data_IF_960833184147
#
_entry.id   IF_960833184147
#
_cell.length_a   1.000
_cell.length_b   1.000
_cell.length_c   1.000
_cell.angle_alpha   90.00
_cell.angle_beta   90.00
_cell.angle_gamma   90.00
#
_symmetry.space_group_name_H-M   'P 1'
#
loop_
_entity.id
_entity.type
_entity.pdbx_description
1 polymer ?
#
# COMPACT_ATOMS: atom_id res chain seq x y z
N UNK A 1 -29.41 -12.36 -1.73
CA UNK A 1 -28.40 -13.69 -2.55
C UNK A 1 -28.05 -14.17 -1.32
N UNK A 2 -28.49 -15.15 -1.48
CA UNK A 2 -27.40 -16.10 -0.22
C UNK A 2 -26.26 -16.33 -0.49
N UNK A 3 -25.73 -16.02 1.58
CA UNK A 3 -24.59 -15.96 1.67
C UNK A 3 -24.18 -16.81 2.91
N UNK A 4 -22.90 -17.85 2.60
CA UNK A 4 -22.11 -18.07 4.10
C UNK A 4 -21.54 -17.18 4.58
N UNK A 5 -21.16 -16.88 5.92
CA UNK A 5 -19.88 -16.16 6.35
C UNK A 5 -19.18 -17.40 7.43
N UNK A 6 -18.02 -17.43 6.92
CA UNK A 6 -17.48 -18.36 7.78
C UNK A 6 -16.38 -17.48 9.00
N UNK A 7 -16.12 -18.45 10.16
CA UNK A 7 -15.61 -17.58 11.07
C UNK A 7 -16.50 -16.21 11.99
N UNK A 8 -17.28 -16.49 12.78
CA UNK A 8 -18.05 -15.77 13.69
C UNK A 8 -17.13 -14.80 14.88
N UNK A 9 -16.29 -14.54 14.63
CA UNK A 9 -14.87 -13.78 15.06
C UNK A 9 -15.85 -12.15 15.36
N UNK A 10 -15.22 -11.19 14.81
CA UNK A 10 -15.53 -9.75 15.48
C UNK A 10 -16.27 -9.11 13.99
N UNK A 11 -14.97 -9.53 12.73
CA UNK A 11 -14.97 -9.24 10.97
C UNK A 11 -16.68 -10.19 10.82
N UNK A 12 -16.69 -11.80 11.08
CA UNK A 12 -17.61 -12.40 10.64
C UNK A 12 -18.78 -12.03 11.46
N UNK A 13 -18.83 -11.45 12.36
CA UNK A 13 -20.33 -11.57 13.26
C UNK A 13 -21.03 -9.72 12.25
N UNK A 14 -20.02 -8.80 12.51
CA UNK A 14 -20.64 -7.62 12.16
C UNK A 14 -20.88 -7.91 10.54
N UNK A 15 -20.10 -8.46 9.66
CA UNK A 15 -20.34 -8.62 8.36
C UNK A 15 -21.78 -9.23 8.22
N UNK A 16 -22.13 -10.62 9.01
CA UNK A 16 -23.30 -11.51 8.62
C UNK A 16 -24.33 -10.83 9.44
N UNK A 17 -24.56 -9.97 10.45
CA UNK A 17 -25.92 -9.09 10.65
C UNK A 17 -25.77 -7.95 9.83
N UNK A 18 -24.76 -7.52 9.31
CA UNK A 18 -25.11 -6.17 8.37
C UNK A 18 -25.21 -6.33 7.07
N UNK A 19 -24.95 -7.55 6.28
CA UNK A 19 -25.64 -8.17 5.34
C UNK A 19 -26.90 -8.80 5.39
N UNK A 20 -27.51 -9.40 6.07
CA UNK A 20 -28.81 -10.18 6.57
C UNK A 20 -29.25 -8.36 7.00
N UNK A 21 -29.19 -7.32 7.26
CA UNK A 21 -29.52 -6.05 7.37
C UNK A 21 -29.74 -5.60 6.01
N UNK A 22 -29.50 -5.40 5.66
CA UNK A 22 -28.96 -5.41 4.08
C UNK A 22 -30.08 -6.11 2.56
N UNK A 23 -30.95 -7.20 3.67
CA UNK A 23 -31.78 -7.96 3.01
C UNK A 23 -31.11 -9.45 2.39
N UNK A 24 -29.74 -9.56 2.91
CA UNK A 24 -29.56 -11.00 2.27
C UNK A 24 -30.27 -11.96 3.08
N UNK A 25 -30.01 -13.48 2.21
CA UNK A 25 -30.22 -14.53 3.87
C UNK A 25 -28.85 -14.48 3.86
N UNK A 26 -28.36 -15.05 5.17
CA UNK A 26 -27.01 -15.33 5.68
C UNK A 26 -26.97 -16.47 6.63
N UNK A 27 -25.96 -17.38 6.09
CA UNK A 27 -25.33 -18.41 7.26
C UNK A 27 -24.32 -17.76 7.87
N UNK A 28 -23.93 -17.84 8.88
CA UNK A 28 -22.86 -17.83 9.58
C UNK A 28 -22.42 -19.11 10.11
N UNK A 29 -21.28 -19.31 9.92
CA UNK A 29 -20.22 -20.52 9.90
C UNK A 29 -19.54 -20.58 11.18
N UNK A 30 -18.85 -21.39 11.87
CA UNK A 30 -18.17 -21.29 13.09
C UNK A 30 -17.79 -22.56 13.65
N UNK A 31 -16.70 -23.08 14.16
CA UNK A 31 -16.64 -24.29 14.77
C UNK A 31 -16.56 -24.36 16.44
N UNK A 32 -17.23 -23.05 16.22
CA UNK A 32 -17.50 -23.06 18.30
C UNK A 32 -19.16 -23.33 18.21
N UNK A 33 -19.57 -23.92 19.05
CA UNK A 33 -20.78 -24.31 18.74
C UNK A 33 -21.60 -23.32 20.08
N UNK A 34 -21.12 -22.31 20.78
CA UNK A 34 -21.37 -21.17 21.89
C UNK A 34 -21.54 -20.29 20.90
N UNK A 35 -20.70 -19.93 19.89
CA UNK A 35 -20.79 -18.52 19.38
C UNK A 35 -22.18 -18.93 17.95
N UNK A 36 -22.13 -20.10 17.54
CA UNK A 36 -23.55 -20.52 16.94
C UNK A 36 -24.66 -20.55 17.73
N UNK A 37 -25.07 -21.27 19.21
CA UNK A 37 -26.46 -21.22 19.57
C UNK A 37 -26.23 -19.61 20.01
N UNK A 38 -25.58 -19.01 20.57
CA UNK A 38 -25.50 -17.58 20.43
C UNK A 38 -26.10 -16.48 19.74
N UNK A 39 -25.69 -16.89 18.22
CA UNK A 39 -26.16 -16.11 17.29
C UNK A 39 -27.88 -16.54 16.76
N UNK A 40 -27.82 -17.82 17.01
CA UNK A 40 -29.42 -18.38 16.70
C UNK A 40 -30.12 -17.95 17.80
N UNK A 41 -29.70 -17.63 19.29
CA UNK A 41 -30.49 -17.23 20.28
C UNK A 41 -31.09 -15.37 19.80
N UNK A 42 -30.14 -14.84 19.05
CA UNK A 42 -30.46 -13.22 18.23
C UNK A 42 -29.58 -13.04 19.57
N UNK A 43 -28.43 -13.21 19.81
CA UNK A 43 -27.28 -12.61 20.71
C UNK A 43 -25.89 -12.46 19.76
N UNK A 44 -25.41 -11.69 20.08
CA UNK A 44 -24.21 -11.53 19.02
C UNK A 44 -22.92 -11.82 20.06
N UNK A 45 -22.15 -12.66 19.10
CA UNK A 45 -21.07 -13.24 20.13
C UNK A 45 -19.34 -12.30 20.23
N UNK A 46 -20.01 -10.96 20.06
CA UNK A 46 -18.75 -9.85 19.90
C UNK A 46 -19.56 -8.66 20.41
N UNK A 47 -18.95 -7.82 21.63
CA UNK A 47 -19.11 -6.71 21.63
C UNK A 47 -19.04 -5.71 21.16
N UNK A 48 -20.08 -4.75 20.65
CA UNK A 48 -20.01 -3.70 19.57
C UNK A 48 -21.55 -2.69 19.69
N UNK A 49 -20.91 -1.51 19.24
CA UNK A 49 -22.54 -0.83 19.19
C UNK A 49 -23.36 -1.36 18.27
N UNK A 50 -24.84 -1.08 18.54
CA UNK A 50 -25.61 -1.70 17.91
C UNK A 50 -25.60 -2.75 17.49
N UNK A 51 -24.71 -3.80 17.29
CA UNK A 51 -24.73 -5.24 16.74
C UNK A 51 -25.52 -6.40 17.54
N UNK A 52 -26.16 -6.46 19.06
CA UNK A 52 -26.46 -6.79 19.79
C UNK A 52 -27.85 -6.62 19.06
N UNK A 53 -28.63 -5.46 18.82
CA UNK A 53 -30.21 -5.16 18.59
C UNK A 53 -29.63 -5.89 16.72
N UNK A 54 -28.80 -5.49 16.22
CA UNK A 54 -29.26 -5.90 14.88
C UNK A 54 -29.46 -7.30 14.51
N UNK A 55 -28.34 -8.13 15.56
CA UNK A 55 -28.39 -9.54 15.34
C UNK A 55 -30.02 -10.09 15.50
N UNK A 56 -30.25 -9.69 17.13
CA UNK A 56 -31.79 -10.26 17.50
C UNK A 56 -32.67 -9.79 16.03
N UNK A 57 -32.75 -8.44 15.67
CA UNK A 57 -33.91 -8.45 14.62
C UNK A 57 -33.37 -9.37 13.19
N UNK A 58 -32.43 -9.49 12.70
CA UNK A 58 -31.77 -10.16 11.19
C UNK A 58 -32.38 -11.79 11.81
N UNK A 59 -32.48 -12.25 13.11
CA UNK A 59 -32.54 -13.76 13.16
C UNK A 59 -33.88 -14.03 13.44
N UNK A 60 -34.37 -12.91 14.23
CA UNK A 60 -36.02 -13.09 14.32
C UNK A 60 -37.20 -12.86 12.80
N UNK A 61 -36.25 -12.19 12.14
CA UNK A 61 -37.02 -11.81 10.39
C UNK A 61 -36.06 -13.59 9.96
N UNK A 62 -35.89 -14.30 10.19
CA UNK A 62 -34.70 -15.29 9.56
C UNK A 62 -33.57 -14.83 8.46
N UNK A 63 -33.60 -13.95 8.50
CA UNK A 63 -32.36 -13.75 7.56
C UNK A 63 -30.98 -14.07 7.94
N UNK A 64 -30.72 -14.33 9.37
CA UNK A 64 -29.34 -14.65 9.73
C UNK A 64 -29.83 -15.88 10.28
N UNK A 65 -29.26 -16.74 10.35
CA UNK A 65 -29.09 -18.40 11.05
C UNK A 65 -27.38 -18.86 11.03
N UNK A 66 -27.54 -19.66 11.93
CA UNK A 66 -25.58 -20.12 12.24
C UNK A 66 -25.63 -21.93 12.54
N UNK A 67 -24.62 -22.17 11.70
CA UNK A 67 -24.28 -23.58 11.60
C UNK A 67 -22.92 -23.87 12.32
N UNK A 68 -22.68 -25.31 12.35
CA UNK A 68 -21.61 -25.65 12.43
C UNK A 68 -20.92 -26.53 11.03
N UNK A 69 -21.85 -26.66 10.44
CA UNK A 69 -21.80 -28.06 9.25
C UNK A 69 -21.76 -26.76 7.70
N UNK A 70 -20.41 -26.97 7.63
CA UNK A 70 -19.71 -26.36 6.26
C UNK A 70 -20.62 -26.52 5.14
N UNK A 71 -20.92 -27.80 4.89
CA UNK A 71 -21.45 -28.79 4.24
C UNK A 71 -22.72 -27.82 3.48
N UNK A 72 -23.65 -27.80 4.85
CA UNK A 72 -24.80 -27.14 4.90
C UNK A 72 -24.85 -25.84 4.23
N UNK A 73 -23.82 -25.46 4.89
CA UNK A 73 -23.81 -23.88 4.80
C UNK A 73 -23.36 -23.17 3.12
N UNK A 74 -22.25 -24.17 2.72
CA UNK A 74 -21.95 -24.14 1.20
C UNK A 74 -23.10 -24.63 -0.01
N UNK A 75 -24.02 -25.80 0.12
CA UNK A 75 -25.25 -26.03 -0.61
C UNK A 75 -26.35 -24.84 -0.48
N UNK A 76 -26.60 -24.20 0.66
CA UNK A 76 -27.18 -23.53 0.38
C UNK A 76 -27.31 -21.79 0.45
N UNK A 77 -25.95 -21.76 0.02
CA UNK A 77 -24.95 -20.87 -0.32
C UNK A 77 -24.83 -20.25 -2.12
N UNK A 78 -24.63 -19.04 -2.54
CA UNK A 78 -24.05 -18.56 -3.71
C UNK A 78 -22.77 -18.14 -3.66
N UNK A 79 -22.47 -17.69 -2.39
CA UNK A 79 -21.08 -16.98 -2.34
C UNK A 79 -20.93 -17.39 -0.29
N UNK A 80 -19.87 -17.17 -0.99
CA UNK A 80 -18.89 -17.59 0.89
C UNK A 80 -17.94 -16.13 1.01
N UNK A 81 -18.17 -15.59 2.35
CA UNK A 81 -17.19 -14.85 3.02
C UNK A 81 -16.46 -15.55 4.05
N UNK A 82 -15.20 -15.42 3.89
CA UNK A 82 -14.14 -15.92 4.48
C UNK A 82 -13.78 -15.38 5.29
N UNK A 83 -14.16 -15.03 6.75
CA UNK A 83 -13.43 -13.94 8.26
C UNK A 83 -12.68 -14.86 9.24
N UNK A 84 -12.18 -15.91 8.82
CA UNK A 84 -11.25 -16.39 9.88
C UNK A 84 -10.15 -15.48 10.10
N UNK A 85 -9.42 -15.63 11.78
CA UNK A 85 -8.51 -15.07 12.29
C UNK A 85 -7.09 -15.73 11.06
N UNK A 86 -6.20 -14.28 11.27
CA UNK A 86 -5.02 -14.89 10.78
C UNK A 86 -3.75 -14.58 12.10
N UNK A 87 -3.51 -15.20 13.01
CA UNK A 87 -2.75 -14.45 13.85
C UNK A 87 -1.08 -14.69 13.81
N UNK A 88 -0.59 -13.71 14.78
CA UNK A 88 0.93 -13.66 14.31
C UNK A 88 1.99 -15.02 14.61
N UNK A 89 2.70 -15.67 13.97
CA UNK A 89 3.71 -16.51 14.37
C UNK A 89 4.39 -15.66 15.49
N UNK A 90 5.59 -16.37 16.76
CA UNK A 90 6.21 -15.70 17.61
C UNK A 90 7.51 -15.12 16.40
N UNK A 91 7.62 -15.53 15.63
CA UNK A 91 8.65 -15.09 14.26
C UNK A 91 7.67 -13.92 13.79
N UNK A 92 6.72 -12.85 14.13
CA UNK A 92 6.11 -12.09 13.35
C UNK A 92 5.34 -12.33 11.64
N UNK A 93 5.80 -13.95 11.42
CA UNK A 93 5.18 -14.36 10.04
C UNK A 93 3.27 -14.62 10.41
N UNK A 94 2.77 -14.76 9.29
CA UNK A 94 1.04 -14.88 9.52
C UNK A 94 0.54 -16.19 9.97
N UNK A 95 0.33 -16.64 10.55
CA UNK A 95 -0.46 -18.28 10.41
C UNK A 95 -1.80 -18.31 9.81
N UNK A 96 -1.66 -19.19 8.54
CA UNK A 96 -2.63 -19.68 7.65
C UNK A 96 -3.45 -20.52 7.80
N UNK A 97 -3.26 -21.23 8.71
CA UNK A 97 -3.69 -22.23 9.11
C UNK A 97 -4.82 -22.92 9.18
N UNK A 98 -6.06 -21.64 9.89
CA UNK A 98 -7.30 -21.83 9.76
C UNK A 98 -8.02 -21.26 8.06
N UNK A 99 -7.28 -20.06 7.38
CA UNK A 99 -7.08 -20.51 6.40
C UNK A 99 -7.29 -21.01 5.13
N UNK A 100 -6.55 -22.02 5.36
CA UNK A 100 -5.67 -23.51 4.75
C UNK A 100 -7.15 -24.56 4.67
N UNK A 101 -7.25 -24.31 6.08
CA UNK A 101 -8.54 -25.67 6.76
C UNK A 101 -9.65 -25.25 6.20
N UNK A 102 -10.17 -23.98 6.13
CA UNK A 102 -11.54 -23.53 6.00
C UNK A 102 -11.63 -23.38 4.36
N UNK A 103 -10.52 -22.95 3.30
CA UNK A 103 -10.38 -23.64 2.27
C UNK A 103 -10.89 -24.98 1.94
N UNK A 104 -9.90 -25.67 2.31
CA UNK A 104 -9.85 -27.21 1.71
C UNK A 104 -11.56 -27.80 2.29
N UNK A 105 -12.21 -27.62 3.46
CA UNK A 105 -13.43 -28.01 3.61
C UNK A 105 -14.50 -26.95 2.98
N UNK A 106 -14.34 -26.22 2.50
CA UNK A 106 -14.85 -25.28 1.40
C UNK A 106 -15.30 -26.09 -0.25
N UNK A 107 -14.07 -26.42 -0.14
CA UNK A 107 -13.37 -26.87 -1.51
C UNK A 107 -13.94 -28.17 -1.56
N UNK A 108 -14.11 -29.12 -0.65
CA UNK A 108 -14.49 -30.28 -0.57
C UNK A 108 -16.00 -30.61 -0.89
N UNK A 109 -16.88 -29.35 -0.44
CA UNK A 109 -18.26 -29.64 0.12
C UNK A 109 -18.72 -28.74 -1.33
N UNK A 110 -17.95 -27.30 -1.70
CA UNK A 110 -18.38 -27.18 -4.03
C UNK A 110 -18.38 -28.20 -4.83
N UNK A 111 -17.26 -29.76 -4.52
CA UNK A 111 -17.15 -30.69 -5.49
C UNK A 111 -18.41 -31.35 -5.65
N UNK A 112 -19.34 -31.35 -4.04
CA UNK A 112 -20.52 -31.86 -4.17
C UNK A 112 -21.92 -31.81 -4.76
N UNK A 113 -21.25 -30.27 -4.19
CA UNK A 113 -22.30 -29.05 -5.05
C UNK A 113 -22.69 -28.85 -6.50
N UNK A 114 -21.94 -28.93 -7.16
CA UNK A 114 -21.74 -28.53 -8.57
C UNK A 114 -22.42 -27.02 -9.02
N UNK A 115 -21.72 -26.55 -9.96
CA UNK A 115 -22.41 -25.42 -9.95
C UNK A 115 -21.48 -23.85 -9.87
N UNK A 116 -21.45 -22.77 -10.35
CA UNK A 116 -20.69 -21.72 -9.85
C UNK A 116 -20.98 -21.13 -8.58
N UNK A 117 -19.84 -21.39 -7.27
CA UNK A 117 -20.12 -20.70 -6.24
C UNK A 117 -19.21 -19.23 -6.30
N UNK A 118 -18.99 -18.37 -5.16
CA UNK A 118 -18.07 -17.48 -5.28
C UNK A 118 -17.33 -17.51 -4.04
N UNK A 119 -16.43 -17.65 -3.94
CA UNK A 119 -15.41 -17.82 -2.47
C UNK A 119 -14.96 -16.48 -2.51
N UNK A 120 -15.13 -15.48 -1.29
CA UNK A 120 -14.60 -14.58 -1.25
C UNK A 120 -13.60 -14.01 0.09
N UNK A 121 -12.32 -14.63 -0.17
CA UNK A 121 -11.54 -13.90 1.04
C UNK A 121 -11.57 -12.52 1.91
N UNK A 122 -12.16 -12.20 3.18
CA UNK A 122 -12.01 -10.84 4.19
C UNK A 122 -11.22 -10.98 4.61
N UNK A 123 -10.37 -12.23 5.21
CA UNK A 123 -9.12 -12.47 6.25
C UNK A 123 -8.24 -11.43 6.05
N UNK A 124 -7.35 -10.79 6.73
CA UNK A 124 -5.99 -10.44 6.36
C UNK A 124 -4.81 -11.16 6.27
N UNK A 125 -4.51 -11.01 5.22
CA UNK A 125 -3.45 -11.74 4.55
C UNK A 125 -2.68 -10.93 3.55
N UNK A 126 -0.98 -11.48 3.61
CA UNK A 126 -0.11 -10.71 2.56
C UNK A 126 -0.33 -11.24 1.25
N UNK A 127 0.41 -9.96 0.42
CA UNK A 127 0.50 -10.03 -0.90
C UNK A 127 0.93 -11.54 -1.34
N UNK A 128 0.06 -12.08 -2.32
CA UNK A 128 0.13 -13.44 -3.02
C UNK A 128 -0.37 -14.32 -2.14
N UNK A 129 -1.01 -14.60 -0.76
CA UNK A 129 -1.34 -15.59 -0.05
C UNK A 129 -2.74 -15.79 -0.80
N UNK A 130 -3.60 -15.43 -1.39
CA UNK A 130 -4.88 -16.16 -1.79
C UNK A 130 -4.45 -17.03 -3.20
N UNK A 131 -3.29 -16.57 -4.26
CA UNK A 131 -2.83 -16.80 -5.23
C UNK A 131 -2.51 -17.85 -5.10
N UNK A 132 -0.90 -17.46 -4.49
CA UNK A 132 -0.03 -18.69 -4.09
C UNK A 132 -0.64 -19.79 -2.86
N UNK A 133 -1.27 -19.86 -2.48
CA UNK A 133 -1.84 -20.75 -1.12
C UNK A 133 -3.10 -21.43 -1.70
N UNK A 134 -4.06 -19.97 -1.39
CA UNK A 134 -5.42 -20.54 -1.33
C UNK A 134 -6.07 -21.04 -2.53
N UNK A 135 -5.77 -20.60 -3.35
CA UNK A 135 -6.36 -20.64 -4.99
C UNK A 135 -6.23 -22.37 -5.38
N UNK A 136 -4.40 -22.59 -5.06
CA UNK A 136 -4.35 -23.97 -5.12
C UNK A 136 -4.94 -25.17 -4.47
N UNK A 137 -5.13 -24.72 -2.92
CA UNK A 137 -5.62 -25.50 -2.09
C UNK A 137 -7.61 -25.74 -2.87
N UNK A 138 -7.65 -24.58 -3.02
CA UNK A 138 -9.31 -24.68 -3.54
C UNK A 138 -9.70 -25.86 -4.65
N UNK A 139 -8.34 -25.06 -5.53
CA UNK A 139 -8.49 -25.87 -6.91
C UNK A 139 -8.44 -27.18 -7.23
N UNK A 140 -7.20 -27.73 -6.36
CA UNK A 140 -7.25 -28.78 -6.29
C UNK A 140 -8.75 -29.97 -5.12
N UNK A 141 -9.34 -29.51 -4.44
CA UNK A 141 -10.21 -29.82 -3.59
C UNK A 141 -11.73 -29.84 -4.53
N UNK A 142 -12.10 -29.09 -5.12
CA UNK A 142 -12.82 -28.71 -6.29
C UNK A 142 -12.54 -29.75 -7.23
N UNK A 143 -11.81 -30.16 -8.00
CA UNK A 143 -11.20 -30.33 -9.34
C UNK A 143 -11.10 -29.70 -10.28
N UNK A 144 -11.27 -28.60 -10.35
CA UNK A 144 -11.54 -28.00 -11.82
C UNK A 144 -10.52 -26.38 -11.57
N UNK A 145 -10.92 -25.60 -12.01
CA UNK A 145 -10.50 -23.75 -12.28
C UNK A 145 -10.79 -23.14 -11.56
N UNK A 146 -10.10 -22.57 -10.75
CA UNK A 146 -10.41 -20.69 -10.11
C UNK A 146 -10.64 -19.81 -11.09
N UNK A 147 -11.62 -18.95 -11.39
CA UNK A 147 -11.80 -18.06 -12.12
C UNK A 147 -13.02 -18.72 -13.40
N UNK A 148 -13.05 -20.33 -14.01
CA UNK A 148 -13.95 -20.56 -13.99
C UNK A 148 -15.10 -21.35 -13.54
N UNK A 149 -14.77 -22.71 -12.98
CA UNK A 149 -15.35 -23.21 -12.36
C UNK A 149 -16.23 -22.75 -10.86
N UNK A 150 -15.30 -21.94 -10.28
CA UNK A 150 -15.49 -21.53 -8.66
C UNK A 150 -15.09 -19.87 -9.11
N UNK A 151 -15.58 -18.97 -8.67
CA UNK A 151 -15.00 -17.53 -8.50
C UNK A 151 -14.12 -17.29 -7.30
N UNK A 152 -13.12 -16.48 -7.18
CA UNK A 152 -12.54 -16.50 -6.34
C UNK A 152 -12.54 -14.80 -6.25
N UNK A 153 -11.95 -13.96 -5.03
CA UNK A 153 -12.00 -12.51 -4.65
C UNK A 153 -11.40 -12.50 -3.72
N UNK A 154 -10.49 -11.30 -3.40
CA UNK A 154 -10.84 -10.92 -1.95
C UNK A 154 -10.87 -9.42 -1.83
N UNK A 155 -11.56 -9.87 -0.32
CA UNK A 155 -12.35 -8.05 -0.02
C UNK A 155 -12.02 -7.68 1.28
N UNK A 156 -10.96 -7.19 1.34
CA UNK A 156 -10.22 -6.51 3.20
C UNK A 156 -11.39 -5.68 3.60
N UNK A 157 -11.57 -5.76 4.46
CA UNK A 157 -12.60 -4.94 5.74
C UNK A 157 -11.88 -3.52 6.44
N UNK A 158 -12.13 -3.01 6.32
CA UNK A 158 -12.05 -1.48 7.15
C UNK A 158 -12.36 -1.04 8.33
N UNK A 159 -13.39 -1.70 8.95
CA UNK A 159 -13.79 -1.59 10.09
C UNK A 159 -13.18 -1.34 11.52
N UNK A 160 -13.49 -0.40 12.17
CA UNK A 160 -13.00 -0.04 13.46
C UNK A 160 -13.99 -0.81 14.99
N UNK A 161 -13.28 -1.15 15.73
CA UNK A 161 -13.70 -1.31 16.49
C UNK A 161 -14.12 -0.44 17.26
N UNK A 162 -15.20 -0.72 18.00
CA UNK A 162 -16.41 0.46 18.60
C UNK A 162 -17.13 1.31 17.82
N UNK A 163 -17.03 1.55 16.46
CA UNK A 163 -17.87 1.67 15.21
C UNK A 163 -17.78 0.91 13.94
N UNK A 164 -18.00 0.01 13.96
CA UNK A 164 -17.37 -1.28 12.95
C UNK A 164 -19.24 -1.44 12.28
N UNK A 165 -20.46 -1.62 13.26
CA UNK A 165 -21.45 -1.61 12.16
C UNK A 165 -22.09 -0.07 11.44
N UNK A 166 -21.92 0.85 12.14
CA UNK A 166 -21.62 2.44 11.58
C UNK A 166 -20.62 2.61 9.97
N UNK A 167 -19.23 2.13 10.28
CA UNK A 167 -18.00 1.45 9.39
C UNK A 167 -18.69 0.86 8.15
N UNK A 168 -19.55 -0.22 8.47
CA UNK A 168 -20.09 -0.83 7.11
C UNK A 168 -20.90 -0.42 6.68
N UNK A 169 -21.96 0.39 7.03
CA UNK A 169 -23.18 0.99 6.38
C UNK A 169 -22.45 2.21 5.78
N UNK A 170 -21.57 3.10 6.48
CA UNK A 170 -21.11 4.61 5.80
C UNK A 170 -19.41 3.78 5.41
N UNK A 171 -18.88 2.94 4.16
CA UNK A 171 -17.71 2.78 4.31
C UNK A 171 -16.76 4.01 3.45
N UNK A 172 -16.18 4.32 3.80
CA UNK A 172 -14.98 5.52 3.27
C UNK A 172 -14.55 4.78 1.06
N UNK A 173 -14.55 3.72 1.62
CA UNK A 173 -13.92 2.56 0.51
C UNK A 173 -14.56 1.20 0.17
N UNK A 174 -15.35 0.86 -0.53
CA UNK A 174 -14.86 -0.68 -0.60
C UNK A 174 -13.85 -1.44 -1.88
N UNK A 175 -12.78 -2.55 -1.53
CA UNK A 175 -12.02 -3.11 -2.10
C UNK A 175 -12.91 -4.23 -3.06
N UNK A 176 -12.29 -4.51 -3.69
CA UNK A 176 -12.39 -6.13 -4.20
C UNK A 176 -11.15 -5.96 -5.30
N UNK A 177 -10.37 -7.61 -4.32
CA UNK A 177 -9.07 -7.77 -5.50
C UNK A 177 -10.10 -9.50 -6.46
N UNK A 178 -10.32 -9.10 -7.62
CA UNK A 178 -10.71 -9.84 -8.75
C UNK A 178 -10.02 -11.04 -8.84
N UNK A 179 -10.06 -12.14 -9.12
CA UNK A 179 -9.05 -13.45 -10.09
C UNK A 179 -10.14 -13.33 -11.75
N UNK A 180 -11.35 -13.08 -11.55
CA UNK A 180 -11.86 -12.60 -12.83
C UNK A 180 -12.87 -11.63 -12.76
N UNK A 181 -13.49 -10.94 -13.74
CA UNK A 181 -14.64 -10.16 -13.87
C UNK A 181 -16.26 -10.84 -13.09
N UNK A 182 -16.97 -11.45 -13.10
CA UNK A 182 -17.81 -12.25 -12.80
C UNK A 182 -17.51 -12.56 -11.66
N UNK A 183 -16.37 -12.90 -10.99
CA UNK A 183 -16.07 -12.70 -9.01
C UNK A 183 -16.62 -11.17 -8.85
N UNK A 184 -16.09 -10.45 -9.20
CA UNK A 184 -16.22 -8.83 -8.93
C UNK A 184 -17.32 -9.07 -8.58
N UNK A 185 -17.97 -8.58 -9.94
CA UNK A 185 -19.36 -8.02 -9.99
C UNK A 185 -20.29 -8.82 -9.16
N UNK A 186 -20.38 -10.32 -8.54
CA UNK A 186 -21.21 -10.69 -7.37
C UNK A 186 -20.49 -10.24 -6.33
N UNK A 187 -19.07 -9.79 -5.78
CA UNK A 187 -18.58 -8.74 -4.37
C UNK A 187 -19.31 -7.72 -4.39
N UNK A 188 -19.08 -7.19 -5.45
CA UNK A 188 -19.81 -5.57 -5.79
C UNK A 188 -21.10 -5.72 -5.28
N UNK A 189 -22.37 -6.46 -6.01
CA UNK A 189 -23.75 -6.70 -5.80
C UNK A 189 -23.83 -6.68 -4.45
N UNK A 190 -23.20 -7.71 -3.30
CA UNK A 190 -22.92 -7.43 -2.13
C UNK A 190 -23.42 -6.15 -1.40
N UNK A 191 -23.04 -5.09 -1.85
CA UNK A 191 -22.70 -3.97 -1.43
C UNK A 191 -23.28 -2.86 -2.09
N UNK A 192 -24.26 -2.96 -2.46
CA UNK A 192 -24.90 -2.58 -3.32
C UNK A 192 -25.82 -1.47 -3.03
N UNK A 193 -26.18 -0.26 -3.13
CA UNK A 193 -26.18 0.85 -2.10
C UNK A 193 -26.08 1.35 -1.13
N UNK A 194 -24.88 0.74 -0.59
CA UNK A 194 -23.77 1.35 0.58
C UNK A 194 -23.14 2.58 -0.69
N UNK A 195 -22.88 3.51 0.45
CA UNK A 195 -21.85 5.22 -0.04
C UNK A 195 -20.44 4.39 -0.06
N UNK A 196 -19.73 5.09 -0.60
CA UNK A 196 -18.25 4.80 -0.89
C UNK A 196 -17.53 4.34 -2.23
N UNK A 197 -16.90 4.79 -2.66
CA UNK A 197 -15.92 4.37 -4.40
C UNK A 197 -15.45 3.13 -3.92
N UNK A 198 -15.85 2.22 -5.06
CA UNK A 198 -16.14 0.44 -5.46
C UNK A 198 -14.50 0.72 -6.37
N UNK A 199 -13.36 0.37 -6.17
CA UNK A 199 -11.93 -0.54 -6.26
C UNK A 199 -12.18 -1.70 -6.82
N UNK A 200 -12.12 -2.15 -7.89
CA UNK A 200 -11.70 -3.14 -8.31
C UNK A 200 -10.45 -3.28 -9.01
N UNK A 201 -9.59 -4.28 -8.30
CA UNK A 201 -8.07 -4.07 -8.33
C UNK A 201 -7.87 -6.20 -8.36
N UNK A 202 -6.29 -6.23 -9.22
CA UNK A 202 -6.09 -7.32 -9.10
C UNK A 202 -5.98 -8.43 -7.64
N UNK A 203 -6.15 -9.01 -7.37
CA UNK A 203 -5.36 -9.97 -5.75
C UNK A 203 -4.81 -9.50 -4.29
N UNK A 204 -3.48 -9.04 -5.07
CA UNK A 204 -2.39 -9.17 -4.69
C UNK A 204 -2.20 -7.48 -4.32
N UNK A 205 -2.95 -6.35 -4.97
CA UNK A 205 -3.41 -5.10 -4.62
C UNK A 205 -3.91 -5.11 -3.77
N UNK A 206 -5.72 -5.85 -3.54
CA UNK A 206 -6.27 -5.92 -2.69
C UNK A 206 -5.87 -6.39 -0.83
N UNK A 207 -4.83 -7.12 -1.55
CA UNK A 207 -4.11 -7.75 0.18
C UNK A 207 -3.74 -6.80 0.08
N UNK A 208 -2.70 -6.02 -0.53
CA UNK A 208 -1.61 -4.69 -0.28
C UNK A 208 -2.10 -3.94 0.56
N UNK A 209 -3.43 -3.22 0.28
CA UNK A 209 -3.96 -2.09 0.55
C UNK A 209 -4.59 -2.21 2.09
N UNK A 210 -4.41 -3.54 2.56
CA UNK A 210 -4.93 -3.46 4.33
C UNK A 210 -4.10 -3.52 5.09
N UNK A 211 -2.45 -3.78 4.25
CA UNK A 211 -1.48 -3.39 5.14
C UNK A 211 -1.19 -2.07 5.78
N UNK A 212 -1.45 -1.38 3.97
CA UNK A 212 -0.87 0.08 3.78
C UNK A 212 -1.79 0.70 4.84
N UNK A 213 -3.04 0.54 4.62
CA UNK A 213 -4.04 1.22 6.10
C UNK A 213 -3.77 1.04 7.02
N UNK A 214 -3.30 -0.07 7.35
CA UNK A 214 -2.77 -0.34 9.16
C UNK A 214 -1.58 0.11 9.57
N UNK A 215 -0.54 0.27 8.53
CA UNK A 215 0.49 0.65 8.95
C UNK A 215 0.39 2.50 9.11
N UNK A 216 -0.04 2.97 8.05
CA UNK A 216 -0.19 4.33 7.78
C UNK A 216 -0.94 4.39 9.13
N UNK A 217 -2.08 4.24 9.86
CA UNK A 217 -2.85 4.37 10.57
C UNK A 217 -2.03 4.50 12.04
N UNK A 218 -0.84 3.65 12.12
CA UNK A 218 0.17 3.07 13.10
C UNK A 218 1.40 4.54 13.28
N UNK A 219 1.51 4.48 11.73
CA UNK A 219 2.77 5.87 11.25
C UNK A 219 1.85 7.06 12.29
N UNK A 220 0.84 7.32 11.30
CA UNK A 220 0.09 8.74 12.18
C UNK A 220 -0.20 8.69 13.58
N UNK A 221 -0.28 7.80 14.30
CA UNK A 221 -0.28 7.72 15.71
C UNK A 221 0.93 7.69 16.33
N UNK A 222 2.30 7.04 16.07
CA UNK A 222 3.31 7.58 16.05
C UNK A 222 4.02 8.59 16.15
N UNK A 223 3.63 9.18 15.06
CA UNK A 223 4.31 10.46 14.50
C UNK A 223 3.58 11.69 15.82
N UNK A 224 2.46 11.97 15.99
CA UNK A 224 1.41 12.66 16.90
C UNK A 224 1.85 12.33 18.59
N UNK A 225 2.41 10.72 18.59
CA UNK A 225 2.41 10.79 20.07
C UNK A 225 3.98 11.59 20.67
N UNK A 226 5.19 11.28 19.35
CA UNK A 226 6.46 11.55 19.15
C UNK A 226 6.26 13.02 19.76
N UNK A 227 6.10 14.10 18.36
CA UNK A 227 5.56 15.74 18.45
C UNK A 227 5.16 15.98 19.81
N UNK A 228 3.98 15.13 20.33
CA UNK A 228 3.43 15.23 21.88
C UNK A 228 4.68 15.40 22.26
N UNK A 229 5.68 14.66 23.17
CA UNK A 229 6.56 14.29 23.93
C UNK A 229 7.54 15.54 23.71
N UNK A 230 8.04 16.31 22.37
CA UNK A 230 8.69 17.02 22.05
C UNK A 230 8.05 18.00 22.02
N UNK A 231 6.59 19.06 22.31
CA UNK A 231 6.33 19.94 22.72
C UNK A 231 6.06 19.68 24.13
N UNK A 232 5.54 18.54 25.29
CA UNK A 232 5.65 18.20 26.28
C UNK A 232 6.98 18.85 26.56
N UNK A 233 8.02 18.80 26.68
CA UNK A 233 9.55 18.59 26.98
C UNK A 233 9.94 20.25 26.51
N UNK A 234 9.31 20.83 25.91
CA UNK A 234 9.51 22.28 25.33
C UNK A 234 8.41 23.53 25.72
N UNK A 235 7.70 22.75 26.57
CA UNK A 235 6.71 23.88 27.37
C UNK A 235 5.43 24.03 26.27
N UNK A 236 5.27 23.03 25.16
CA UNK A 236 4.47 23.59 24.07
C UNK A 236 3.13 23.06 24.04
N UNK A 237 1.97 23.30 24.07
CA UNK A 237 0.68 22.78 24.07
C UNK A 237 0.20 21.82 23.00
N UNK A 238 0.77 20.27 22.80
CA UNK A 238 0.92 19.82 21.75
C UNK A 238 -0.58 19.71 21.10
N UNK A 239 -1.86 20.09 21.89
CA UNK A 239 -2.89 19.77 21.20
C UNK A 239 -3.46 21.11 20.51
N UNK A 240 -3.17 22.02 20.49
CA UNK A 240 -3.25 23.43 20.09
C UNK A 240 -1.99 23.23 18.97
N UNK A 241 -0.91 22.40 18.90
CA UNK A 241 -0.30 22.59 17.84
C UNK A 241 -0.51 21.72 16.41
N UNK A 242 -1.37 20.59 17.04
CA UNK A 242 -2.40 19.38 16.26
C UNK A 242 -2.65 20.21 15.45
N UNK A 243 -4.35 20.83 16.29
CA UNK A 243 -5.09 21.53 15.77
C UNK A 243 -4.70 22.26 14.71
N UNK A 244 -4.12 22.83 14.47
CA UNK A 244 -3.60 23.83 13.61
C UNK A 244 -2.66 22.83 12.28
N UNK A 245 -2.09 22.42 12.92
CA UNK A 245 -1.90 21.14 11.95
C UNK A 245 -2.46 20.49 11.16
N UNK A 246 -3.71 20.12 11.57
CA UNK A 246 -4.59 19.63 11.07
C UNK A 246 -5.80 20.38 10.06
N UNK A 247 -5.65 21.65 10.65
CA UNK A 247 -6.29 22.65 9.75
C UNK A 247 -6.09 22.86 8.00
N UNK A 248 -4.45 22.13 7.90
CA UNK A 248 -4.05 22.38 6.56
C UNK A 248 -4.46 20.86 5.62
N UNK A 249 -5.29 21.38 4.90
CA UNK A 249 -5.68 20.52 3.67
C UNK A 249 -5.23 19.99 2.87
N UNK A 250 -4.56 20.92 2.71
CA UNK A 250 -3.89 21.15 1.34
C UNK A 250 -2.42 20.39 1.19
N UNK A 251 -1.93 20.24 2.17
CA UNK A 251 -0.46 19.78 2.24
C UNK A 251 -0.53 18.64 3.61
N UNK A 252 -0.98 18.69 4.28
CA UNK A 252 -0.88 17.71 5.52
C UNK A 252 -1.72 16.46 5.72
N UNK A 253 -3.21 17.22 5.67
CA UNK A 253 -4.31 15.83 5.60
C UNK A 253 -4.30 15.88 3.81
N UNK A 254 -3.67 15.33 2.95
CA UNK A 254 -3.94 15.28 1.68
C UNK A 254 -3.26 14.06 0.90
N UNK A 255 -3.25 13.65 -0.69
CA UNK A 255 -2.67 12.70 -1.26
C UNK A 255 -1.36 13.36 -1.41
N UNK A 256 -1.04 14.45 -1.61
CA UNK A 256 0.77 15.41 -1.23
C UNK A 256 1.21 14.58 -0.59
N UNK A 257 2.70 13.76 -1.23
CA UNK A 257 3.48 13.27 -0.70
C UNK A 257 3.13 12.15 -0.22
N UNK A 258 2.42 11.60 -0.48
CA UNK A 258 2.08 10.12 -0.26
C UNK A 258 2.24 8.79 -1.85
N UNK A 259 2.50 9.62 -2.35
CA UNK A 259 3.10 8.84 -3.79
C UNK A 259 4.35 8.93 -3.72
N UNK A 260 4.86 6.93 -4.28
CA UNK A 260 6.35 6.77 -4.37
C UNK A 260 6.83 7.50 -5.62
N UNK A 261 7.96 8.01 -5.32
CA UNK A 261 8.93 8.71 -6.11
C UNK A 261 10.59 8.47 -5.85
N UNK A 262 11.59 9.27 -5.87
CA UNK A 262 12.81 9.24 -5.16
C UNK A 262 13.00 9.73 -3.88
N UNK A 263 14.20 10.01 -3.52
CA UNK A 263 14.23 10.45 -2.28
C UNK A 263 14.35 12.24 -2.29
N UNK A 264 13.54 12.49 -0.92
CA UNK A 264 12.92 14.06 -0.58
C UNK A 264 14.70 14.91 -0.70
N UNK A 265 14.53 16.09 -0.82
CA UNK A 265 16.17 17.01 -0.16
C UNK A 265 14.89 18.03 -0.23
N UNK A 266 16.33 18.94 -0.39
CA UNK A 266 15.87 20.61 -0.38
C UNK A 266 16.70 20.82 0.98
N UNK A 267 16.72 22.41 0.96
CA UNK A 267 17.47 22.92 2.08
C UNK A 267 16.30 23.32 3.38
N UNK A 268 15.11 22.86 3.41
CA UNK A 268 13.98 22.56 4.19
C UNK A 268 13.52 21.49 5.10
N UNK A 269 13.68 20.48 4.49
CA UNK A 269 12.83 19.15 5.12
C UNK A 269 14.06 18.56 5.61
N UNK A 270 15.56 18.25 5.62
CA UNK A 270 16.42 17.30 6.07
C UNK A 270 17.04 18.48 7.05
N UNK A 271 16.95 19.77 7.19
CA UNK A 271 17.34 20.60 8.38
C UNK A 271 16.85 20.47 9.43
N UNK A 272 14.95 20.60 9.22
CA UNK A 272 13.95 20.96 10.27
C UNK A 272 13.93 19.74 11.09
N UNK A 273 13.50 18.35 10.05
CA UNK A 273 14.40 17.51 10.72
C UNK A 273 15.47 16.88 11.53
N UNK A 274 16.33 17.45 11.24
CA UNK A 274 17.76 17.41 12.30
C UNK A 274 17.46 18.31 12.91
N UNK A 275 17.03 19.79 12.95
CA UNK A 275 17.00 20.57 14.24
C UNK A 275 15.72 19.93 15.55
N UNK A 276 14.43 19.08 14.64
CA UNK A 276 13.61 18.70 15.87
C UNK A 276 13.94 17.24 16.45
N UNK A 277 14.74 16.94 15.82
CA UNK A 277 15.58 15.50 16.62
C UNK A 277 16.52 16.08 17.44
N UNK A 278 17.59 17.10 16.96
CA UNK A 278 18.60 17.59 18.17
C UNK A 278 17.39 18.42 19.41
N UNK A 279 16.42 19.18 18.86
CA UNK A 279 15.80 19.54 20.62
C UNK A 279 14.99 18.50 21.37
N UNK A 280 14.90 17.41 20.64
CA UNK A 280 14.51 16.38 21.44
C UNK A 280 15.54 15.37 22.19
N UNK A 281 16.30 15.26 21.84
CA UNK A 281 17.63 15.23 22.34
C UNK A 281 18.20 15.73 23.84
N UNK A 282 18.29 16.95 23.17
CA UNK A 282 18.49 18.37 24.25
C UNK A 282 17.65 18.36 25.19
N UNK A 283 16.37 17.71 25.40
CA UNK A 283 15.50 17.59 26.19
C UNK A 283 15.27 16.24 26.87
N UNK A 284 16.38 15.72 26.70
CA UNK A 284 15.79 13.86 26.83
C UNK A 284 14.84 13.11 26.72
N UNK A 285 14.10 13.41 25.05
CA UNK A 285 13.02 13.03 24.84
C UNK A 285 13.65 12.26 23.65
N UNK A 286 12.79 10.65 23.58
CA UNK A 286 13.15 9.60 22.72
C UNK A 286 12.22 9.74 21.20
N UNK A 287 12.52 10.07 20.37
CA UNK A 287 11.89 10.27 19.04
C UNK A 287 12.53 9.24 18.06
N UNK A 288 12.22 7.33 17.76
CA UNK A 288 12.58 7.20 17.24
C UNK A 288 11.28 6.86 15.41
N UNK A 289 10.93 7.32 15.69
CA UNK A 289 10.61 7.55 13.86
C UNK A 289 10.85 8.74 13.33
N UNK A 290 11.42 9.81 14.27
CA UNK A 290 11.51 11.16 13.80
C UNK A 290 13.38 10.80 13.42
N UNK A 291 13.68 9.87 14.32
CA UNK A 291 15.06 10.08 13.96
C UNK A 291 15.22 9.13 12.94
N UNK A 292 14.64 8.23 12.34
CA UNK A 292 14.61 7.06 11.53
C UNK A 292 14.37 7.80 9.94
N UNK A 293 13.53 8.73 9.55
CA UNK A 293 13.28 9.57 8.76
C UNK A 293 13.96 9.56 7.85
N UNK A 294 15.66 10.45 8.24
CA UNK A 294 16.49 10.76 7.34
C UNK A 294 17.43 9.04 7.23
N UNK A 295 17.89 8.51 7.79
CA UNK A 295 18.39 7.05 7.29
C UNK A 295 17.64 6.37 6.66
N UNK A 296 15.89 6.13 6.59
CA UNK A 296 15.03 5.71 5.22
C UNK A 296 15.26 6.31 4.28
N UNK A 297 15.28 7.91 4.34
CA UNK A 297 15.45 8.13 2.83
C UNK A 297 16.59 8.02 2.29
N UNK A 298 17.98 8.12 2.81
CA UNK A 298 19.44 7.59 2.74
C UNK A 298 19.49 6.46 2.04
N UNK A 299 18.86 5.15 2.60
CA UNK A 299 18.91 4.25 2.47
C UNK A 299 17.58 3.81 1.00
N UNK A 300 16.41 4.44 0.93
CA UNK A 300 15.83 4.59 -0.34
C UNK A 300 16.71 5.42 -1.28
N UNK A 301 17.62 6.52 -1.30
CA UNK A 301 18.49 6.86 -2.21
C UNK A 301 19.74 5.84 -2.74
N UNK A 302 20.00 4.61 -1.83
CA UNK A 302 21.50 3.66 -1.71
C UNK A 302 20.26 2.35 -2.86
N UNK A 303 18.84 2.65 -2.54
CA UNK A 303 18.43 1.90 -4.07
C UNK A 303 18.37 2.27 -5.11
N UNK A 304 18.59 3.35 -5.65
CA UNK A 304 18.53 3.52 -6.81
C UNK A 304 20.57 3.27 -7.08
N UNK A 305 21.45 3.61 -6.36
CA UNK A 305 22.70 3.06 -6.03
C UNK A 305 22.91 1.43 -7.10
N UNK A 306 21.79 0.87 -6.36
CA UNK A 306 22.09 -0.65 -6.09
C UNK A 306 21.67 -0.78 -7.39
N UNK A 307 20.41 -0.27 -8.08
CA UNK A 307 19.96 -0.19 -9.51
C UNK A 307 20.81 -0.37 -10.88
N UNK A 308 21.79 1.29 -10.26
CA UNK A 308 22.76 0.73 -11.18
C UNK A 308 23.53 0.08 -11.36
N UNK A 309 23.98 -0.47 -10.27
CA UNK A 309 24.80 -1.61 -10.06
C UNK A 309 24.98 -2.96 -10.69
N UNK A 310 23.48 -3.20 -10.30
CA UNK A 310 22.96 -4.02 -10.84
C UNK A 310 22.97 -4.83 -12.40
N UNK A 311 23.21 -3.57 -12.95
CA UNK A 311 23.18 -3.35 -14.42
C UNK A 311 24.95 -3.80 -15.49
N UNK A 312 25.32 -3.98 -13.97
CA UNK A 312 27.05 -4.05 -14.74
C UNK A 312 27.81 -3.17 -15.83
N UNK A 313 27.11 -2.22 -16.06
CA UNK A 313 27.20 -0.85 -16.98
C UNK A 313 28.22 0.27 -16.11
N UNK A 314 29.25 0.79 -16.65
CA UNK A 314 29.96 1.55 -16.08
C UNK A 314 29.93 3.29 -16.65
N UNK A 315 29.09 3.39 -18.02
CA UNK A 315 28.64 5.10 -17.99
C UNK A 315 27.59 4.92 -18.01
N UNK A 316 26.83 5.80 -17.20
CA UNK A 316 25.93 6.39 -16.59
C UNK A 316 25.44 7.85 -17.22
N UNK A 317 24.16 8.36 -17.74
CA UNK A 317 23.48 9.26 -18.31
C UNK A 317 22.44 9.96 -17.05
N UNK A 318 23.10 10.99 -16.88
CA UNK A 318 21.84 11.31 -15.77
C UNK A 318 21.05 12.98 -16.00
N UNK A 319 19.45 12.83 -15.71
CA UNK A 319 18.46 13.43 -16.32
C UNK A 319 18.37 14.52 -15.07
N UNK A 320 18.61 15.54 -14.71
CA UNK A 320 17.94 16.09 -13.30
C UNK A 320 19.01 16.24 -11.95
N UNK A 321 19.11 17.16 -11.68
CA UNK A 321 20.58 17.86 -10.35
C UNK A 321 19.73 18.51 -9.57
N UNK A 322 18.81 19.41 -9.76
CA UNK A 322 18.26 20.02 -8.95
C UNK A 322 16.97 19.09 -8.15
N UNK A 323 17.11 19.96 -7.11
CA UNK A 323 16.17 18.92 -5.73
C UNK A 323 14.76 18.72 -6.37
N UNK A 324 14.13 19.92 -7.15
CA UNK A 324 12.87 19.81 -7.57
C UNK A 324 12.22 20.89 -9.01
N UNK A 325 11.99 19.85 -9.79
CA UNK A 325 11.57 20.73 -11.20
C UNK A 325 11.21 21.82 -11.23
N UNK A 326 12.11 22.93 -12.29
CA UNK A 326 12.42 24.30 -12.30
C UNK A 326 12.77 25.05 -11.30
N UNK A 327 13.68 24.63 -10.93
CA UNK A 327 14.97 25.30 -9.42
C UNK A 327 16.16 25.20 -10.27
N UNK A 328 17.09 25.88 -9.93
CA UNK A 328 18.24 25.95 -9.51
C UNK A 328 19.14 25.32 -8.48
N UNK A 329 18.25 25.38 -7.51
CA UNK A 329 19.12 24.75 -6.31
C UNK A 329 19.04 23.24 -5.67
N UNK A 330 20.40 23.38 -5.55
CA UNK A 330 21.19 22.15 -5.49
C UNK A 330 21.57 21.79 -4.04
N UNK A 331 21.34 22.42 -2.96
CA UNK A 331 21.49 22.00 -1.57
C UNK A 331 20.30 21.26 -1.15
N UNK A 332 21.54 19.96 -0.49
CA UNK A 332 20.60 18.70 0.12
C UNK A 332 19.81 18.51 -1.09
N UNK A 333 20.56 18.08 -2.64
CA UNK A 333 19.78 17.28 -3.69
C UNK A 333 20.07 16.11 -3.70
N UNK A 334 19.02 15.02 -3.48
CA UNK A 334 19.06 13.66 -3.66
C UNK A 334 19.95 13.39 -4.61
N UNK A 335 19.49 13.93 -5.94
CA UNK A 335 20.60 14.28 -7.09
C UNK A 335 22.06 13.99 -7.31
N UNK A 336 22.09 15.25 -6.69
CA UNK A 336 23.74 14.90 -6.65
C UNK A 336 24.16 14.37 -5.54
N UNK A 337 23.70 14.07 -4.00
CA UNK A 337 24.21 13.06 -3.53
C UNK A 337 24.32 11.33 -4.31
N UNK A 338 23.11 11.37 -5.12
CA UNK A 338 23.23 10.21 -6.17
C UNK A 338 24.55 10.07 -7.37
N UNK A 339 24.53 11.43 -7.62
CA UNK A 339 25.81 11.58 -8.57
C UNK A 339 26.83 11.19 -7.50
N UNK A 340 27.80 11.33 -6.84
CA UNK A 340 28.29 11.69 -5.86
C UNK A 340 28.73 10.11 -5.32
N UNK A 341 27.72 9.87 -5.42
CA UNK A 341 27.96 8.48 -4.48
C UNK A 341 28.34 7.20 -5.84
N UNK A 342 27.92 7.58 -6.95
CA UNK A 342 28.04 6.63 -8.28
C UNK A 342 29.37 7.26 -8.65
N UNK A 343 30.30 8.49 -8.67
CA UNK A 343 31.06 9.04 -9.01
C UNK A 343 32.45 8.40 -8.38
N UNK A 344 31.93 8.37 -6.82
CA UNK A 344 33.07 8.08 -5.94
C UNK A 344 33.25 6.36 -5.77
N UNK A 345 32.04 5.82 -6.49
CA UNK A 345 32.55 4.35 -7.07
C UNK A 345 32.99 4.10 -8.24
N UNK A 346 33.40 5.20 -9.08
CA UNK A 346 34.39 5.03 -10.38
C UNK A 346 33.06 4.75 -11.52
N UNK A 347 32.04 4.85 -11.59
CA UNK A 347 31.22 5.14 -12.37
C UNK A 347 31.44 6.39 -13.02
N UNK A 348 31.29 6.34 -14.78
CA UNK A 348 31.72 7.68 -15.95
C UNK A 348 30.00 8.30 -15.90
N UNK A 349 30.38 9.23 -15.53
CA UNK A 349 29.21 10.38 -15.73
C UNK A 349 28.92 11.11 -16.25
N UNK A 350 27.69 11.37 -17.16
CA UNK A 350 27.47 12.32 -17.75
C UNK A 350 26.20 12.99 -17.37
N UNK A 351 25.86 14.51 -17.09
CA UNK A 351 24.82 15.19 -16.54
C UNK A 351 24.00 15.88 -17.07
N UNK A 352 22.76 15.74 -17.36
CA UNK A 352 22.39 17.32 -17.99
C UNK A 352 20.82 17.57 -17.28
N UNK A 353 21.28 19.09 -16.69
CA UNK A 353 19.85 19.58 -16.03
C UNK A 353 19.59 21.16 -16.67
N UNK A 354 18.43 21.37 -17.70
CA UNK A 354 18.35 22.47 -18.31
C UNK A 354 18.58 23.26 -17.28
N UNK A 355 18.06 23.94 -16.17
CA UNK A 355 17.75 24.83 -15.18
C UNK A 355 19.39 25.19 -14.76
N UNK A 356 20.08 23.77 -14.25
CA UNK A 356 21.63 24.45 -14.34
C UNK A 356 22.71 24.29 -14.99
N UNK A 357 23.04 25.57 -15.28
CA UNK A 357 24.21 25.87 -16.13
C UNK A 357 25.08 26.76 -15.23
N UNK A 358 26.26 26.37 -15.19
CA UNK A 358 27.18 26.87 -14.38
C UNK A 358 27.53 28.56 -14.64
N UNK A 359 27.40 28.54 -16.05
CA UNK A 359 27.33 30.41 -16.19
C UNK A 359 26.23 31.40 -15.93
N UNK A 360 24.98 30.59 -15.43
CA UNK A 360 24.11 31.39 -15.02
C UNK A 360 23.83 30.98 -13.81
N UNK A 361 24.72 30.11 -12.95
CA UNK A 361 24.55 30.45 -11.13
C UNK A 361 25.18 31.12 -10.30
N UNK A 362 23.98 31.96 -9.67
CA UNK A 362 24.20 33.17 -8.69
C UNK A 362 23.75 32.99 -7.28
N UNK A 363 25.20 33.66 -7.16
CA UNK A 363 24.88 33.68 -5.25
C UNK A 363 25.29 32.15 -4.54
N UNK A 364 24.42 31.64 -3.43
CA UNK A 364 24.67 30.71 -2.86
C UNK A 364 24.82 29.34 -3.61
N UNK A 365 24.21 29.03 -4.43
CA UNK A 365 23.74 28.06 -5.49
C UNK A 365 25.42 27.73 -6.31
N UNK A 366 25.83 28.51 -6.90
CA UNK A 366 27.31 28.78 -7.23
C UNK A 366 28.68 28.46 -6.31
N UNK A 367 28.21 29.12 -5.18
CA UNK A 367 29.36 29.05 -4.49
C UNK A 367 29.12 27.47 -3.38
N UNK A 368 27.96 26.54 -3.15
CA UNK A 368 27.75 25.54 -3.06
C UNK A 368 28.30 24.55 -4.03
N UNK A 369 28.64 24.79 -5.47
CA UNK A 369 29.06 24.10 -6.50
C UNK A 369 30.52 24.00 -6.08
N UNK A 370 31.19 25.58 -6.35
CA UNK A 370 32.48 25.79 -6.40
C UNK A 370 33.25 25.32 -5.35
N UNK A 371 32.78 24.71 -3.97
CA UNK A 371 33.73 24.91 -2.75
C UNK A 371 32.93 23.29 -2.24
N UNK A 372 31.83 23.02 -2.31
CA UNK A 372 30.98 21.60 -1.99
C UNK A 372 31.20 20.40 -3.25
N UNK A 373 30.77 20.75 -4.51
CA UNK A 373 31.13 19.34 -5.92
C UNK A 373 32.09 20.91 -7.02
N UNK A 374 33.10 20.81 -6.51
CA UNK A 374 34.01 20.59 -7.91
C UNK A 374 34.18 20.19 -8.83
N UNK A 375 34.43 19.23 -9.09
CA UNK A 375 34.11 18.04 -9.90
C UNK A 375 32.53 17.95 -10.83
N UNK A 376 31.40 18.43 -10.08
CA UNK A 376 30.75 18.09 -10.80
C UNK A 376 30.42 19.15 -11.94
N UNK A 377 31.09 20.15 -12.47
CA UNK A 377 31.39 21.03 -13.01
C UNK A 377 31.94 19.86 -14.62
N UNK A 378 32.67 19.18 -14.05
CA UNK A 378 33.37 18.64 -15.25
C UNK A 378 32.42 17.24 -15.99
N UNK A 379 31.63 17.07 -15.00
CA UNK A 379 30.54 16.01 -15.07
C UNK A 379 29.06 16.42 -16.12
N UNK A 380 28.94 17.71 -16.37
CA UNK A 380 28.09 18.83 -16.77
C UNK A 380 28.06 18.34 -18.46
N UNK A 381 26.73 18.07 -19.29
CA UNK A 381 27.09 17.89 -20.26
C UNK A 381 25.86 18.90 -20.62
N UNK A 382 26.01 19.68 -21.93
CA UNK A 382 25.63 20.89 -22.68
C UNK A 382 24.23 20.25 -23.45
N UNK A 383 23.62 19.06 -23.71
CA UNK A 383 22.74 18.30 -24.31
C UNK A 383 22.50 17.36 -23.63
N UNK A 384 21.14 17.02 -23.92
CA UNK A 384 20.35 15.69 -23.95
C UNK A 384 20.94 14.60 -24.82
N UNK A 385 21.26 14.89 -25.74
CA UNK A 385 21.72 14.08 -26.64
C UNK A 385 23.31 13.79 -26.28
N UNK A 386 24.29 14.86 -25.87
CA UNK A 386 25.80 14.48 -25.36
C UNK A 386 25.39 13.43 -24.33
N UNK A 387 24.81 13.61 -23.28
CA UNK A 387 24.05 12.17 -22.33
C UNK A 387 23.73 11.00 -22.70
N UNK A 388 22.66 10.77 -24.15
CA UNK A 388 22.50 9.76 -24.37
C UNK A 388 23.68 9.43 -24.98
N UNK A 389 24.23 9.55 -25.94
CA UNK A 389 25.20 9.09 -26.32
C UNK A 389 26.60 8.83 -25.93
N UNK A 390 26.39 8.99 -24.11
CA UNK A 390 27.64 8.00 -23.77
C UNK A 390 26.85 7.23 -23.02
N UNK A 391 25.50 7.52 -22.55
CA UNK A 391 25.01 6.55 -21.57
C UNK A 391 24.74 4.89 -21.71
N UNK A 392 25.51 4.01 -21.39
CA UNK A 392 24.73 2.56 -21.22
C UNK A 392 23.70 2.40 -20.03
N UNK A 393 23.65 3.64 -18.55
CA UNK A 393 22.36 3.54 -18.06
C UNK A 393 21.65 4.59 -18.30
N UNK A 394 20.52 5.54 -18.38
CA UNK A 394 19.92 6.55 -18.02
C UNK A 394 19.16 6.78 -16.83
N UNK A 395 19.42 7.59 -15.95
CA UNK A 395 19.00 7.64 -14.64
C UNK A 395 18.27 9.31 -14.87
N UNK A 396 16.36 8.59 -14.74
CA UNK A 396 15.79 9.94 -15.09
C UNK A 396 15.30 10.49 -13.98
N UNK A 397 16.09 11.62 -13.23
CA UNK A 397 15.54 11.86 -12.06
C UNK A 397 14.80 13.05 -11.73
N UNK A 398 13.87 13.87 -13.45
CA UNK A 398 13.58 14.95 -14.02
C UNK A 398 12.30 14.93 -15.56
N UNK A 399 11.14 15.72 -15.51
CA UNK A 399 9.93 15.46 -16.13
C UNK A 399 10.41 16.52 -16.94
N UNK A 400 11.41 16.75 -17.40
CA UNK A 400 11.72 17.87 -18.47
C UNK A 400 11.45 17.29 -20.00
N UNK A 401 10.46 17.81 -20.49
CA UNK A 401 9.59 17.48 -21.36
C UNK A 401 10.99 17.14 -22.69
N UNK A 402 12.12 17.74 -22.92
CA UNK A 402 12.95 17.49 -23.97
C UNK A 402 13.83 16.30 -23.87
N UNK A 403 14.21 16.21 -22.24
CA UNK A 403 14.91 14.64 -21.72
C UNK A 403 13.40 14.25 -22.22
N UNK A 404 12.21 13.76 -21.72
CA UNK A 404 11.24 12.76 -21.73
C UNK A 404 11.01 12.45 -23.26
N UNK A 405 10.77 13.36 -24.46
CA UNK A 405 10.72 13.37 -26.04
C UNK A 405 11.85 12.69 -26.29
N UNK A 406 13.40 12.92 -25.78
CA UNK A 406 14.27 11.67 -26.55
C UNK A 406 14.49 10.54 -25.69
N UNK A 407 14.14 10.10 -24.74
CA UNK A 407 14.77 8.75 -24.40
C UNK A 407 13.75 7.83 -25.13
N UNK A 408 14.69 6.83 -25.31
CA UNK A 408 14.40 5.55 -26.22
C UNK A 408 13.16 4.73 -25.65
N UNK A 409 12.61 3.99 -26.46
CA UNK A 409 11.46 3.21 -26.49
C UNK A 409 12.59 1.72 -26.62
N UNK A 410 12.50 0.81 -25.81
CA UNK A 410 13.58 -0.01 -26.31
C UNK A 410 14.84 -0.29 -27.18
N UNK A 411 15.69 -0.79 -27.11
CA UNK A 411 16.94 -1.53 -27.87
C UNK A 411 18.35 -0.27 -27.30
N UNK A 412 18.37 0.13 -26.67
CA UNK A 412 19.06 1.73 -26.28
C UNK A 412 19.86 1.45 -24.77
N UNK A 413 20.06 2.33 -24.32
CA UNK A 413 20.80 2.50 -22.76
C UNK A 413 19.59 1.58 -21.61
N UNK A 414 19.90 1.28 -20.59
CA UNK A 414 18.93 0.86 -19.68
C UNK A 414 17.87 1.92 -18.93
N UNK A 415 17.25 2.26 -18.72
CA UNK A 415 16.57 3.32 -18.05
C UNK A 415 16.38 3.02 -16.67
N UNK A 416 16.95 3.60 -15.64
CA UNK A 416 16.29 3.52 -14.79
C UNK A 416 15.78 4.67 -14.14
N UNK A 417 14.50 4.59 -14.04
CA UNK A 417 13.23 5.47 -13.48
C UNK A 417 13.60 6.08 -12.01
N UNK A 418 13.23 6.96 -11.43
CA UNK A 418 13.21 7.68 -10.54
C UNK A 418 12.17 8.15 -9.93
N UNK A 419 10.68 8.74 -11.11
CA UNK A 419 9.88 9.54 -10.89
C UNK A 419 8.75 9.73 -11.21
N UNK A 420 8.77 8.06 -11.86
CA UNK A 420 7.52 7.18 -12.22
C UNK A 420 6.92 8.07 -14.00
N UNK A 421 8.00 8.11 -15.18
CA UNK A 421 7.61 8.47 -16.07
C UNK A 421 5.89 8.57 -16.53
N UNK A 422 5.36 8.96 -17.30
CA UNK A 422 4.39 9.19 -17.54
C UNK A 422 3.89 7.85 -18.48
N UNK A 423 4.59 7.50 -19.55
CA UNK A 423 4.33 6.17 -19.90
C UNK A 423 5.03 4.78 -19.43
N UNK A 424 5.60 5.46 -17.78
CA UNK A 424 6.20 4.08 -17.31
C UNK A 424 5.61 2.68 -16.97
N UNK A 425 3.90 2.72 -17.38
CA UNK A 425 3.26 1.54 -17.63
C UNK A 425 3.48 0.92 -19.07
N UNK A 426 3.43 1.31 -19.96
CA UNK A 426 4.37 0.88 -21.05
C UNK A 426 5.67 0.71 -21.23
N UNK A 427 6.50 1.18 -20.62
CA UNK A 427 7.78 0.85 -20.26
C UNK A 427 7.84 -0.52 -19.47
N UNK A 428 7.08 -0.62 -18.59
CA UNK A 428 7.56 -1.72 -18.05
C UNK A 428 7.73 -3.10 -18.70
N UNK A 429 7.28 -3.37 -19.74
CA UNK A 429 7.19 -4.33 -20.74
C UNK A 429 8.47 -4.34 -21.36
N UNK A 430 9.07 -3.10 -20.94
CA UNK A 430 10.31 -2.85 -22.47
C UNK A 430 11.77 -3.70 -21.86
N UNK A 431 12.55 -4.65 -22.35
CA UNK A 431 13.89 -4.89 -21.67
C UNK A 431 14.41 -3.57 -21.67
N UNK A 432 15.50 -3.48 -20.26
CA UNK A 432 15.90 -2.50 -20.15
C UNK A 432 15.45 -1.19 -19.68
N UNK A 433 13.84 -1.37 -18.56
CA UNK A 433 13.60 -0.57 -17.88
C UNK A 433 13.47 -0.78 -16.51
N UNK A 434 13.87 -0.04 -15.59
CA UNK A 434 13.71 -0.27 -14.26
C UNK A 434 12.93 0.49 -13.39
N UNK A 435 12.09 0.75 -13.00
CA UNK A 435 11.22 1.51 -11.91
C UNK A 435 12.29 1.35 -10.60
N UNK A 436 12.10 2.62 -9.41
CA UNK A 436 12.74 2.64 -8.21
C UNK A 436 11.89 1.93 -7.27
N UNK A 437 10.55 1.92 -7.47
CA UNK A 437 9.43 1.17 -6.54
C UNK A 437 8.48 0.70 -7.50
N UNK A 438 8.42 0.62 -8.53
CA UNK A 438 7.43 0.17 -9.18
C UNK A 438 6.94 -0.53 -10.15
#
# INVERSE_FOLDING_TARGET
MRISVFGLGYVGCVSAACLAGMGHEVIGVDVNQVKVDLVNDGKAPVVEERIGELTAEVVRTGALRATTDVREAIMDSEVSLICVGTPSEPNGSLCTTYLERVTEEIGAALAERGGRHTVVFRSTMLPGTCLNLLVPILEKNIGGTAGVDVGVAVNPEFLREGTSVRDFFDPPKTVIGELDPASGDVVAALYEGLPGEVFRVPIPTAEAIKYADNAFHGLKIGFANELGAVCQALGVDSHQVIDVFLADRKLNISPAYLRPGFAFGGSCLPKDLRSLVYAAQRADVSVPILSHVLPSNSDHLQRAVDLVERTGKRRVGMFGLSFKPGTDDLRESPLVELAERLHGKGYDLRIHDANVSLSRLIGANREYIETRLPHLAQLLADSVEEVLDHAEVCLVGTKDPAVLAALPHGGGPVIVDLIRLPDAETRRTEPGYMGLAW
#
